data_IF_356433666263
#
_entry.id   IF_356433666263
#
_cell.length_a   1.000
_cell.length_b   1.000
_cell.length_c   1.000
_cell.angle_alpha   90.00
_cell.angle_beta   90.00
_cell.angle_gamma   90.00
#
_symmetry.space_group_name_H-M   'P 1'
#
loop_
_entity.id
_entity.type
_entity.pdbx_description
1 polymer ?
#
# COMPACT_ATOMS: atom_id res chain seq x y z
N UNK A 1 -34.48 -72.22 -23.25
CA UNK A 1 -34.30 -73.42 -23.65
C UNK A 1 -32.83 -73.54 -23.92
N UNK A 2 -32.81 -75.22 -23.80
CA UNK A 2 -31.49 -75.99 -24.68
C UNK A 2 -30.08 -75.52 -23.98
N UNK A 3 -29.60 -76.59 -23.17
CA UNK A 3 -28.46 -76.60 -22.81
C UNK A 3 -27.53 -76.89 -23.62
N UNK A 4 -26.35 -77.20 -23.62
CA UNK A 4 -25.43 -78.60 -23.43
C UNK A 4 -24.34 -78.74 -22.55
N UNK A 5 -24.17 -79.58 -22.11
CA UNK A 5 -23.00 -80.43 -20.71
C UNK A 5 -22.20 -80.78 -21.69
N UNK A 6 -20.55 -81.09 -20.94
CA UNK A 6 -19.93 -82.29 -21.29
C UNK A 6 -18.83 -82.07 -20.24
N UNK A 7 -18.85 -82.87 -19.32
CA UNK A 7 -18.01 -83.40 -18.05
C UNK A 7 -16.78 -84.83 -18.77
N UNK A 8 -15.78 -84.87 -18.15
CA UNK A 8 -15.30 -85.46 -16.92
C UNK A 8 -13.14 -85.90 -17.03
N UNK A 9 -12.76 -86.31 -16.15
CA UNK A 9 -13.04 -86.84 -14.81
C UNK A 9 -11.99 -86.59 -13.49
N UNK A 10 -12.38 -86.32 -12.56
CA UNK A 10 -11.57 -86.88 -11.08
C UNK A 10 -10.07 -87.32 -11.33
N UNK A 11 -9.40 -87.09 -10.29
CA UNK A 11 -8.73 -88.05 -9.56
C UNK A 11 -8.58 -87.55 -8.45
N UNK A 12 -8.64 -88.42 -7.27
CA UNK A 12 -9.16 -88.13 -5.69
C UNK A 12 -7.27 -87.96 -5.46
N UNK A 13 -7.14 -87.71 -3.88
CA UNK A 13 -6.34 -87.72 -3.09
C UNK A 13 -6.23 -87.11 -1.95
N UNK A 14 -6.68 -88.01 -0.95
CA UNK A 14 -7.20 -87.65 0.26
C UNK A 14 -5.68 -88.19 0.71
N UNK A 15 -4.94 -87.53 1.50
CA UNK A 15 -4.29 -87.33 2.73
C UNK A 15 -4.20 -86.65 4.12
N UNK A 16 -4.16 -88.40 4.73
CA UNK A 16 -4.63 -87.99 6.40
C UNK A 16 -4.21 -86.66 6.90
N UNK A 17 -4.83 -86.74 8.54
CA UNK A 17 -4.65 -85.82 9.03
C UNK A 17 -3.33 -86.35 10.20
N UNK A 18 -2.14 -85.62 10.82
CA UNK A 18 -1.68 -86.46 11.82
C UNK A 18 -1.82 -85.19 12.80
N UNK A 19 -2.14 -84.86 13.87
CA UNK A 19 -2.34 -84.16 14.53
C UNK A 19 -1.21 -83.68 15.68
N UNK A 20 -0.03 -82.39 15.22
CA UNK A 20 0.90 -82.41 16.34
C UNK A 20 0.76 -80.86 16.53
N UNK A 21 0.04 -81.27 18.12
CA UNK A 21 0.54 -79.79 18.81
C UNK A 21 1.48 -79.04 19.32
N UNK A 22 1.99 -78.07 18.14
CA UNK A 22 2.50 -77.63 18.61
C UNK A 22 2.37 -75.78 18.69
N UNK A 23 1.86 -75.09 19.66
CA UNK A 23 1.97 -74.01 20.43
C UNK A 23 2.60 -72.77 19.70
N UNK A 24 3.30 -72.75 18.37
CA UNK A 24 3.59 -71.22 18.05
C UNK A 24 2.86 -70.07 18.10
N UNK A 25 3.06 -69.38 18.94
CA UNK A 25 2.64 -68.07 19.14
C UNK A 25 3.35 -67.19 18.11
N UNK A 26 2.64 -67.13 16.86
CA UNK A 26 3.17 -66.26 15.76
C UNK A 26 2.75 -65.00 16.13
N UNK A 27 3.56 -64.24 16.97
CA UNK A 27 2.88 -62.82 17.05
C UNK A 27 3.24 -61.97 15.73
N UNK A 28 2.47 -62.33 14.58
CA UNK A 28 2.42 -61.46 13.62
C UNK A 28 3.14 -59.70 14.19
N UNK A 29 4.14 -59.43 14.34
CA UNK A 29 5.04 -58.23 14.50
C UNK A 29 4.88 -57.42 13.33
N UNK A 30 3.91 -57.03 13.18
CA UNK A 30 3.79 -55.82 12.27
C UNK A 30 4.76 -54.99 12.35
N UNK A 31 5.98 -55.22 11.47
CA UNK A 31 7.03 -54.57 11.29
C UNK A 31 6.75 -52.96 10.64
N UNK A 32 6.65 -52.50 11.33
CA UNK A 32 6.42 -50.68 11.02
C UNK A 32 7.12 -49.96 9.55
N UNK A 33 5.40 -50.11 8.67
CA UNK A 33 5.61 -49.70 7.62
C UNK A 33 5.97 -48.84 7.53
N UNK A 34 7.94 -48.58 6.74
CA UNK A 34 8.37 -47.65 6.72
C UNK A 34 8.10 -46.43 6.06
N UNK A 35 8.50 -44.99 6.23
CA UNK A 35 8.13 -44.15 5.37
C UNK A 35 7.76 -44.59 4.05
N UNK A 36 6.63 -44.24 3.33
CA UNK A 36 6.61 -44.95 2.19
C UNK A 36 7.25 -44.01 1.09
N UNK A 37 8.07 -44.62 0.17
CA UNK A 37 9.34 -44.14 -0.93
C UNK A 37 8.80 -42.43 -1.10
N UNK A 38 8.93 -41.52 -1.09
CA UNK A 38 9.02 -40.69 -1.75
C UNK A 38 9.78 -40.56 -3.19
N UNK A 39 9.07 -41.17 -4.37
CA UNK A 39 9.73 -40.76 -5.56
C UNK A 39 10.02 -39.10 -5.76
N UNK A 40 11.30 -38.72 -6.31
CA UNK A 40 11.46 -37.50 -6.58
C UNK A 40 10.46 -37.11 -7.07
N UNK A 41 9.74 -35.72 -6.79
CA UNK A 41 8.50 -35.00 -7.45
C UNK A 41 9.29 -34.36 -8.71
N UNK A 42 9.16 -35.21 -10.03
CA UNK A 42 9.76 -34.78 -11.37
C UNK A 42 9.43 -33.18 -11.68
N UNK A 43 8.04 -32.85 -11.44
CA UNK A 43 7.71 -31.25 -11.43
C UNK A 43 8.00 -30.32 -10.18
N UNK A 44 9.38 -30.30 -10.55
CA UNK A 44 10.16 -29.11 -9.76
C UNK A 44 8.94 -27.97 -9.32
N UNK A 45 7.99 -27.68 -8.51
CA UNK A 45 7.24 -26.52 -8.61
C UNK A 45 8.52 -25.23 -8.31
N UNK A 46 8.40 -24.55 -9.28
CA UNK A 46 8.99 -22.96 -9.27
C UNK A 46 8.47 -22.24 -8.00
N UNK A 47 8.81 -21.87 -7.28
CA UNK A 47 8.55 -21.07 -5.49
C UNK A 47 7.78 -19.72 -6.76
N UNK A 48 6.60 -19.64 -6.48
CA UNK A 48 6.29 -18.16 -7.00
C UNK A 48 7.14 -17.16 -6.05
N UNK A 49 7.89 -16.31 -7.14
CA UNK A 49 8.20 -14.96 -6.23
C UNK A 49 7.30 -14.31 -5.36
N UNK A 50 6.78 -14.06 -4.13
CA UNK A 50 5.75 -13.75 -3.19
C UNK A 50 6.40 -12.13 -3.78
N UNK A 51 5.05 -11.41 -3.59
CA UNK A 51 4.46 -10.20 -3.61
C UNK A 51 6.07 -9.25 -2.96
N UNK A 52 6.08 -9.33 -2.02
CA UNK A 52 7.17 -8.83 -0.63
C UNK A 52 8.95 -8.76 -1.86
N UNK A 53 9.25 -9.86 -2.08
CA UNK A 53 10.14 -10.26 -2.85
C UNK A 53 10.27 -9.78 -4.16
N UNK A 54 8.93 -9.68 -5.17
CA UNK A 54 8.65 -9.00 -6.60
C UNK A 54 8.98 -7.63 -6.14
N UNK A 55 8.25 -6.60 -5.16
CA UNK A 55 8.47 -5.27 -4.70
C UNK A 55 10.08 -4.96 -4.39
N UNK A 56 10.97 -5.76 -3.75
CA UNK A 56 11.96 -5.53 -3.08
C UNK A 56 12.47 -5.03 -4.67
N UNK A 57 13.05 -6.67 -5.55
CA UNK A 57 13.26 -6.66 -6.61
C UNK A 57 13.12 -5.02 -7.61
N UNK A 58 12.37 -5.05 -7.57
CA UNK A 58 11.54 -3.67 -8.93
C UNK A 58 12.16 -1.86 -7.65
N UNK A 59 12.48 -2.36 -6.13
CA UNK A 59 13.46 -1.12 -5.81
C UNK A 59 14.46 -1.41 -6.33
N UNK A 60 15.52 -2.17 -6.35
CA UNK A 60 16.46 -2.35 -6.71
C UNK A 60 16.64 -1.84 -7.78
N UNK A 61 16.30 -2.64 -8.88
CA UNK A 61 16.12 -2.16 -10.43
C UNK A 61 16.05 -1.00 -10.28
N UNK A 62 14.56 -0.33 -9.73
CA UNK A 62 14.45 1.51 -10.22
C UNK A 62 16.12 2.78 -9.42
N UNK A 63 16.56 1.80 -8.42
CA UNK A 63 17.38 2.24 -7.87
C UNK A 63 18.64 2.36 -8.91
N UNK A 64 19.19 1.18 -9.31
CA UNK A 64 20.07 1.04 -10.04
C UNK A 64 20.07 1.44 -11.03
N UNK A 65 19.18 2.19 -11.79
CA UNK A 65 19.25 3.17 -13.34
C UNK A 65 19.73 3.90 -13.37
N UNK A 66 20.20 4.73 -14.79
CA UNK A 66 20.38 6.63 -15.01
C UNK A 66 18.49 6.98 -14.52
N UNK A 67 18.82 8.20 -14.21
CA UNK A 67 17.59 9.10 -13.94
C UNK A 67 17.08 9.33 -15.58
N UNK A 68 17.39 8.69 -16.72
CA UNK A 68 16.89 8.98 -17.71
C UNK A 68 15.48 8.24 -17.86
N UNK A 69 14.57 8.97 -18.48
CA UNK A 69 13.19 8.74 -18.51
C UNK A 69 12.80 7.44 -19.40
N UNK A 70 13.21 6.68 -20.12
CA UNK A 70 13.37 5.72 -21.29
C UNK A 70 14.27 4.75 -20.64
N UNK A 71 14.92 4.70 -19.89
CA UNK A 71 15.69 3.41 -19.14
C UNK A 71 14.45 2.89 -18.30
N UNK A 72 14.36 4.07 -17.11
CA UNK A 72 13.59 3.67 -16.08
C UNK A 72 12.11 3.06 -16.83
N UNK A 73 11.61 3.47 -18.12
CA UNK A 73 10.32 2.90 -18.65
C UNK A 73 10.41 1.75 -18.83
N UNK A 74 11.70 1.43 -19.44
CA UNK A 74 12.05 0.37 -20.55
C UNK A 74 12.51 -0.78 -19.42
N UNK A 75 13.03 -0.54 -18.33
CA UNK A 75 13.05 -1.60 -17.64
C UNK A 75 11.58 -2.10 -16.67
N UNK A 76 10.68 -0.76 -16.37
CA UNK A 76 9.54 -1.09 -15.48
C UNK A 76 8.48 -2.09 -16.54
N UNK A 77 8.72 -1.14 -17.99
CA UNK A 77 7.91 -2.42 -18.80
C UNK A 77 8.25 -3.90 -18.90
N UNK A 78 9.67 -4.10 -18.98
CA UNK A 78 10.73 -5.44 -18.98
C UNK A 78 9.72 -6.30 -17.70
N UNK A 79 9.95 -5.50 -16.82
CA UNK A 79 9.34 -6.16 -15.64
C UNK A 79 8.10 -6.30 -15.59
N UNK A 80 7.07 -6.20 -16.28
CA UNK A 80 5.47 -5.74 -16.84
C UNK A 80 5.34 -7.06 -17.36
N UNK A 81 6.33 -7.10 -18.54
CA UNK A 81 5.89 -8.14 -19.69
C UNK A 81 6.02 -9.96 -19.45
N UNK A 82 6.06 -10.20 -18.72
CA UNK A 82 5.65 -11.77 -18.14
C UNK A 82 4.56 -11.84 -16.96
N UNK A 83 4.30 -10.64 -16.37
CA UNK A 83 2.91 -10.45 -15.29
C UNK A 83 1.75 -10.53 -16.15
N UNK A 84 0.50 -11.46 -16.05
CA UNK A 84 -0.98 -11.81 -16.60
C UNK A 84 -1.83 -10.55 -16.45
N UNK A 85 -1.12 -9.87 -15.39
CA UNK A 85 -1.91 -8.60 -14.60
C UNK A 85 -1.00 -7.59 -14.74
N UNK A 86 -1.51 -6.44 -14.63
CA UNK A 86 -0.41 -5.14 -14.19
C UNK A 86 -0.78 -5.32 -12.19
N UNK A 87 0.91 -5.43 -11.71
CA UNK A 87 1.17 -5.84 -10.55
C UNK A 87 1.07 -4.18 -9.61
N UNK A 88 -0.30 -4.08 -9.55
CA UNK A 88 -0.83 -3.01 -8.52
C UNK A 88 -0.21 -2.85 -7.37
N UNK A 89 -0.35 -3.97 -6.73
CA UNK A 89 -0.24 -4.41 -5.61
C UNK A 89 1.61 -4.35 -5.28
N UNK A 90 2.13 -4.94 -5.98
CA UNK A 90 3.65 -5.14 -6.02
C UNK A 90 4.04 -3.29 -5.73
N UNK A 91 3.94 -2.46 -7.24
CA UNK A 91 3.74 -1.44 -7.43
C UNK A 91 3.99 -0.46 -6.41
N UNK A 92 2.92 -0.22 -5.81
CA UNK A 92 1.92 0.64 -4.25
C UNK A 92 3.30 -0.34 -3.53
N UNK A 93 3.13 -1.15 -2.91
CA UNK A 93 4.54 -1.62 -2.12
C UNK A 93 5.72 -0.93 -2.82
N UNK A 94 6.29 -1.13 -3.52
CA UNK A 94 7.60 -0.34 -3.60
C UNK A 94 7.87 0.79 -3.82
N UNK A 95 6.26 1.77 -4.17
CA UNK A 95 6.24 3.10 -4.20
C UNK A 95 6.32 3.80 -2.31
N UNK A 96 5.49 2.76 -1.64
CA UNK A 96 5.71 2.80 0.03
C UNK A 96 7.14 2.42 0.72
N UNK A 97 8.05 1.38 0.30
CA UNK A 97 9.48 1.46 0.77
C UNK A 97 10.55 2.92 0.02
N UNK A 98 10.11 3.27 -1.05
CA UNK A 98 10.94 4.19 -1.74
C UNK A 98 10.11 5.41 -0.98
N UNK A 99 8.79 5.69 -0.86
CA UNK A 99 8.30 6.67 0.53
C UNK A 99 9.60 7.07 1.68
N UNK A 100 9.35 5.55 2.42
CA UNK A 100 10.14 5.37 3.82
C UNK A 100 11.90 5.78 3.43
N UNK A 101 12.58 5.15 1.93
CA UNK A 101 13.56 5.83 1.97
C UNK A 101 14.07 6.86 1.20
N UNK A 102 12.92 7.97 1.38
CA UNK A 102 12.90 9.74 0.44
C UNK A 102 13.07 9.52 -0.55
N UNK A 103 13.18 8.67 -1.65
CA UNK A 103 13.62 8.64 -3.41
C UNK A 103 12.59 9.50 -4.07
N UNK A 104 12.46 10.71 -3.54
CA UNK A 104 11.20 11.09 -4.32
C UNK A 104 10.90 10.94 -5.83
N UNK A 105 12.83 11.52 -6.53
CA UNK A 105 12.88 11.23 -7.87
C UNK A 105 12.09 9.93 -8.09
N UNK A 106 12.29 8.41 -7.86
CA UNK A 106 11.79 7.35 -8.30
C UNK A 106 10.49 7.14 -8.35
N UNK A 107 10.05 7.91 -7.15
CA UNK A 107 8.81 7.82 -6.83
C UNK A 107 7.79 8.57 -8.11
N UNK A 108 7.79 9.77 -8.71
CA UNK A 108 7.48 10.63 -9.41
C UNK A 108 8.02 9.92 -10.71
N UNK A 109 8.81 8.99 -11.11
CA UNK A 109 9.10 8.13 -12.55
C UNK A 109 8.02 6.79 -11.96
N UNK A 110 7.96 6.64 -11.25
CA UNK A 110 7.35 5.38 -10.82
C UNK A 110 5.56 5.83 -11.12
N UNK A 111 5.84 6.60 -10.15
CA UNK A 111 3.84 6.73 -10.18
C UNK A 111 3.68 7.13 -12.06
N UNK A 112 4.69 8.44 -12.54
CA UNK A 112 4.41 9.18 -13.63
C UNK A 112 4.17 7.55 -15.04
N UNK A 113 5.16 6.73 -14.78
CA UNK A 113 5.08 5.85 -15.80
C UNK A 113 3.23 4.78 -15.39
N UNK A 114 3.75 4.55 -14.21
CA UNK A 114 1.80 3.82 -14.06
C UNK A 114 0.85 4.43 -14.49
N UNK A 115 0.58 5.87 -13.96
CA UNK A 115 -0.23 6.22 -14.62
C UNK A 115 -0.76 6.65 -16.71
N UNK A 116 0.68 6.34 -17.11
CA UNK A 116 0.78 6.88 -18.41
C UNK A 116 0.46 5.30 -19.12
N UNK A 117 0.59 4.12 -18.14
CA UNK A 117 -0.03 2.51 -18.24
C UNK A 117 -1.83 2.46 -18.13
N UNK A 118 -2.22 3.48 -17.79
CA UNK A 118 -3.81 3.34 -17.31
C UNK A 118 -4.17 3.46 -16.24
N UNK A 119 -3.28 3.00 -15.77
CA UNK A 119 -2.96 1.85 -14.34
C UNK A 119 -3.13 2.62 -13.05
N UNK A 120 -3.64 2.02 -11.80
CA UNK A 120 -3.66 3.25 -10.58
C UNK A 120 -3.87 4.41 -10.53
N UNK A 121 -4.60 5.15 -11.00
CA UNK A 121 -5.98 6.16 -11.38
C UNK A 121 -6.61 6.02 -10.07
N UNK A 122 -5.61 6.72 -8.90
CA UNK A 122 -6.55 7.19 -7.69
C UNK A 122 -6.41 8.24 -6.99
N UNK A 123 -6.97 8.48 -5.90
CA UNK A 123 -6.93 9.87 -5.21
C UNK A 123 -5.81 9.37 -4.10
N UNK A 124 -5.17 8.43 -4.03
CA UNK A 124 -4.09 8.31 -2.97
C UNK A 124 -3.09 7.89 -3.83
N UNK A 125 -2.91 7.64 -5.31
CA UNK A 125 -1.40 7.56 -6.11
C UNK A 125 -1.67 9.33 -6.30
N UNK A 126 -2.58 10.13 -7.00
CA UNK A 126 -2.29 11.35 -7.15
C UNK A 126 -1.94 12.37 -5.81
N UNK A 127 -1.91 11.70 -4.59
CA UNK A 127 -1.73 12.57 -3.89
C UNK A 127 -0.08 12.27 -3.64
N UNK A 128 0.14 10.59 -3.76
CA UNK A 128 1.62 10.11 -3.41
C UNK A 128 2.61 11.14 -4.40
N UNK A 129 2.46 11.18 -5.43
CA UNK A 129 2.88 12.30 -6.71
C UNK A 129 2.62 13.59 -6.40
N UNK A 130 1.55 14.32 -5.77
CA UNK A 130 1.29 15.44 -5.29
C UNK A 130 2.92 16.15 -4.17
N UNK A 131 2.91 14.77 -3.41
CA UNK A 131 3.45 14.79 -2.46
C UNK A 131 5.06 15.03 -2.82
N UNK A 132 5.68 13.85 -3.42
CA UNK A 132 6.56 13.18 -3.80
C UNK A 132 7.62 14.78 -4.95
N UNK A 133 6.42 15.40 -5.51
CA UNK A 133 6.95 16.97 -6.44
C UNK A 133 7.02 17.86 -5.64
N UNK A 134 6.23 17.70 -4.80
CA UNK A 134 6.57 19.09 -3.38
C UNK A 134 7.82 18.63 -2.58
N UNK A 135 7.94 17.67 -1.99
CA UNK A 135 9.41 17.39 -1.42
C UNK A 135 10.36 16.90 -2.38
N UNK A 136 10.33 16.78 -3.45
CA UNK A 136 11.28 16.85 -4.84
C UNK A 136 12.08 18.29 -5.03
N UNK A 137 11.20 19.49 -4.85
CA UNK A 137 11.27 20.91 -5.59
C UNK A 137 10.87 21.54 -6.31
N UNK A 138 9.99 20.69 -7.20
CA UNK A 138 9.08 20.64 -8.47
C UNK A 138 7.43 21.17 -8.21
N UNK A 139 7.68 22.19 -7.87
CA UNK A 139 6.28 23.21 -7.62
C UNK A 139 5.51 23.76 -9.19
N UNK A 140 6.56 23.87 -10.16
CA UNK A 140 5.58 24.03 -11.57
C UNK A 140 4.76 22.66 -11.53
N UNK A 141 5.56 21.49 -11.74
CA UNK A 141 4.34 19.82 -12.12
C UNK A 141 3.75 20.07 -10.67
N UNK A 142 4.07 20.25 -9.46
CA UNK A 142 3.10 19.95 -8.50
C UNK A 142 1.86 20.98 -9.03
N UNK A 143 1.38 21.97 -8.89
CA UNK A 143 0.63 23.24 -9.54
C UNK A 143 0.22 22.44 -10.57
N UNK A 144 0.36 22.42 -12.00
CA UNK A 144 0.23 21.73 -13.30
C UNK A 144 -0.65 20.37 -13.02
N UNK A 145 -0.61 19.49 -11.44
CA UNK A 145 -0.81 18.47 -11.23
C UNK A 145 -2.33 18.98 -10.23
N UNK A 146 -1.90 20.02 -9.31
CA UNK A 146 -2.74 20.09 -8.88
C UNK A 146 -4.45 20.90 -9.30
N UNK A 147 -3.87 21.46 -10.42
CA UNK A 147 -5.21 22.71 -11.39
C UNK A 147 -5.92 21.40 -12.26
N UNK A 148 -5.16 19.87 -12.33
CA UNK A 148 -5.82 18.99 -13.17
C UNK A 148 -6.53 18.34 -12.36
N UNK A 149 -6.07 18.10 -11.20
CA UNK A 149 -6.84 17.24 -10.40
C UNK A 149 -8.17 17.93 -9.43
N UNK A 150 -8.05 19.25 -9.34
CA UNK A 150 -8.62 20.24 -8.91
C UNK A 150 -10.26 20.59 -9.87
N UNK A 151 -10.02 20.73 -11.18
CA UNK A 151 -10.89 20.92 -12.42
C UNK A 151 -11.56 19.33 -12.66
N UNK A 152 -10.55 18.70 -12.68
CA UNK A 152 -11.44 17.27 -12.53
C UNK A 152 -12.29 16.59 -11.34
N UNK A 153 -12.05 16.78 -10.01
CA UNK A 153 -12.82 16.52 -8.93
C UNK A 153 -13.18 17.69 -7.77
N UNK A 154 -13.42 18.80 -8.36
CA UNK A 154 -14.09 20.00 -7.78
C UNK A 154 -14.52 19.70 -6.21
N UNK A 155 -15.61 19.07 -6.34
CA UNK A 155 -15.94 18.54 -5.13
C UNK A 155 -16.00 17.35 -3.89
N UNK A 156 -15.15 16.74 -5.21
CA UNK A 156 -14.77 15.04 -4.31
C UNK A 156 -13.24 15.30 -4.01
N UNK A 157 -12.83 16.30 -3.85
CA UNK A 157 -11.63 16.43 -3.28
C UNK A 157 -10.85 16.59 -2.00
N UNK A 158 -10.32 15.42 -1.81
CA UNK A 158 -9.88 15.20 -0.59
C UNK A 158 -9.84 16.11 0.68
N UNK A 159 -9.97 16.54 1.67
CA UNK A 159 -9.28 17.55 2.24
C UNK A 159 -7.79 17.98 2.31
N UNK A 160 -7.02 16.67 2.56
CA UNK A 160 -5.45 16.81 2.63
C UNK A 160 -4.58 17.00 1.38
N UNK A 161 -5.12 17.31 -0.05
CA UNK A 161 -4.92 17.78 -0.79
C UNK A 161 -4.45 19.09 -0.72
N UNK A 162 -5.52 19.98 -0.48
CA UNK A 162 -6.20 21.45 0.13
C UNK A 162 -4.67 21.60 1.42
N UNK A 163 -4.82 20.54 2.13
CA UNK A 163 -3.41 20.98 3.14
C UNK A 163 -2.28 20.78 2.78
N UNK A 164 -1.76 20.24 1.81
CA UNK A 164 -0.31 19.81 1.11
C UNK A 164 -0.13 21.26 0.26
N UNK A 165 -0.83 21.82 -0.60
CA UNK A 165 -0.82 22.59 -1.42
C UNK A 165 -0.45 24.20 -0.33
N UNK A 166 -1.48 24.18 0.93
CA UNK A 166 -1.13 24.99 1.74
C UNK A 166 -0.06 25.12 2.51
N UNK A 167 0.05 24.00 2.70
CA UNK A 167 1.91 23.66 3.29
C UNK A 167 3.10 24.07 2.29
N UNK A 168 3.04 23.88 0.81
CA UNK A 168 3.86 24.25 0.36
C UNK A 168 4.07 25.70 -0.26
N UNK A 169 2.64 26.12 0.05
CA UNK A 169 3.19 27.24 -0.58
C UNK A 169 3.39 28.58 0.64
N UNK A 170 2.84 27.94 1.94
CA UNK A 170 4.07 28.34 3.16
C UNK A 170 5.49 28.28 3.26
N UNK A 171 5.46 26.90 3.00
CA UNK A 171 7.21 26.91 2.80
C UNK A 171 8.12 27.24 2.13
N UNK A 172 7.44 28.01 1.03
CA UNK A 172 7.91 29.08 -0.16
C UNK A 172 8.14 30.59 0.53
N UNK A 173 7.12 30.96 1.10
CA UNK A 173 6.80 32.37 0.91
C UNK A 173 5.62 32.64 0.78
N UNK A 174 5.26 31.80 -0.76
CA UNK A 174 4.02 32.37 -1.51
C UNK A 174 2.51 32.39 -1.36
N UNK A 175 2.77 33.45 -0.19
CA UNK A 175 1.58 33.61 0.46
C UNK A 175 0.28 34.31 -0.16
N UNK A 176 -0.07 34.67 -1.01
CA UNK A 176 -1.18 35.27 -1.72
C UNK A 176 -1.34 33.60 -2.84
N UNK A 177 -1.04 32.98 -2.99
CA UNK A 177 -1.23 31.20 -3.44
C UNK A 177 -1.88 30.39 -2.71
N UNK A 178 -1.22 30.87 -0.86
CA UNK A 178 -1.07 30.64 -0.18
C UNK A 178 -3.13 30.58 0.26
N UNK A 179 -3.68 31.52 0.25
CA UNK A 179 -4.64 32.07 0.77
C UNK A 179 -5.67 32.04 -0.77
N UNK A 180 -5.38 31.94 -1.80
CA UNK A 180 -6.48 30.86 -2.73
C UNK A 180 -6.73 30.20 -2.46
N UNK A 181 -6.15 29.05 -2.40
CA UNK A 181 -6.38 27.69 -2.07
C UNK A 181 -6.50 27.33 -0.74
N UNK A 182 -6.81 28.56 0.20
CA UNK A 182 -7.63 28.55 1.22
C UNK A 182 -9.00 29.26 0.91
N UNK A 183 -9.19 30.23 -0.25
CA UNK A 183 -10.29 30.29 -0.54
C UNK A 183 -11.12 29.80 -1.15
N UNK A 184 -10.89 28.66 -1.69
CA UNK A 184 -11.16 27.83 -2.76
C UNK A 184 -11.91 26.71 -1.51
N UNK A 185 -10.92 26.35 -0.38
CA UNK A 185 -11.27 25.04 0.89
C UNK A 185 -12.32 25.79 0.99
N UNK A 186 -12.70 27.46 1.96
CA UNK A 186 -14.05 27.74 2.20
C UNK A 186 -15.35 27.60 1.48
N UNK A 187 -14.89 28.07 0.28
CA UNK A 187 -15.92 28.05 -0.68
C UNK A 187 -16.45 27.34 -1.38
N UNK A 188 -15.79 25.46 -1.32
CA UNK A 188 -16.43 23.98 -1.77
C UNK A 188 -16.21 23.12 0.16
N UNK A 189 -16.63 24.28 0.99
CA UNK A 189 -17.38 24.20 2.61
C UNK A 189 -16.16 22.92 3.34
N UNK A 190 -14.94 23.10 2.65
CA UNK A 190 -14.28 21.71 3.07
C UNK A 190 -13.93 22.59 4.77
N UNK A 191 -14.02 21.89 5.57
CA UNK A 191 -13.04 22.48 7.00
C UNK A 191 -11.87 22.28 7.24
N UNK A 192 -11.28 23.71 7.36
CA UNK A 192 -9.10 23.62 7.71
C UNK A 192 -9.10 23.19 8.73
N UNK A 193 -8.61 22.50 8.97
CA UNK A 193 -7.83 21.46 9.98
C UNK A 193 -6.53 22.66 10.63
N UNK A 194 -7.05 22.41 12.11
CA UNK A 194 -5.89 23.61 13.29
C UNK A 194 -4.58 23.23 12.79
N UNK A 195 -4.41 22.75 12.01
CA UNK A 195 -3.10 23.01 12.06
C UNK A 195 -2.49 24.41 11.16
N UNK A 196 -3.67 24.14 9.85
CA UNK A 196 -3.82 25.22 8.81
C UNK A 196 -4.10 26.98 9.08
N UNK A 197 -5.52 26.57 10.15
CA UNK A 197 -6.12 27.90 10.64
C UNK A 197 -4.62 28.39 11.59
N UNK A 198 -3.62 27.56 12.49
CA UNK A 198 -2.54 28.24 12.89
C UNK A 198 -1.72 28.77 11.99
N UNK A 199 -1.02 28.21 10.49
CA UNK A 199 -0.01 28.16 9.95
C UNK A 199 -0.80 29.93 8.81
N UNK A 200 -2.11 30.03 8.72
CA UNK A 200 -3.09 31.14 8.19
C UNK A 200 -2.85 32.16 9.06
N UNK A 201 -3.30 31.95 10.30
CA UNK A 201 -2.68 33.28 11.34
C UNK A 201 -1.50 33.78 11.63
N UNK A 202 -0.47 32.82 11.97
CA UNK A 202 0.99 33.20 12.01
C UNK A 202 1.46 33.73 10.68
N UNK A 203 0.64 33.43 9.45
CA UNK A 203 0.89 34.38 8.18
C UNK A 203 0.64 36.11 8.56
N UNK A 204 -1.01 36.06 8.61
CA UNK A 204 -1.65 37.09 8.87
C UNK A 204 -0.81 38.12 10.06
N UNK A 205 -0.40 37.60 10.83
CA UNK A 205 0.67 38.11 12.18
C UNK A 205 1.64 39.26 11.26
N UNK A 206 2.21 38.16 10.55
CA UNK A 206 3.59 38.71 9.81
C UNK A 206 3.26 39.43 9.03
N UNK A 207 1.84 39.39 7.97
CA UNK A 207 1.72 40.36 6.98
C UNK A 207 0.71 41.86 7.93
N UNK A 208 0.69 41.93 8.94
CA UNK A 208 0.20 42.82 9.89
C UNK A 208 -1.49 42.89 9.04
N UNK A 209 -2.03 41.66 9.01
CA UNK A 209 -3.44 41.44 8.60
C UNK A 209 -4.51 40.86 9.77
N UNK A 210 -4.52 42.01 10.50
CA UNK A 210 -5.13 41.52 11.89
C UNK A 210 -6.31 41.35 11.79
N UNK A 211 -7.30 42.24 11.24
CA UNK A 211 -8.73 42.21 10.70
C UNK A 211 -9.03 40.66 10.15
N UNK A 212 -8.23 40.12 9.13
CA UNK A 212 -7.80 39.07 8.59
C UNK A 212 -7.99 37.62 10.05
N UNK A 213 -6.89 37.75 10.31
CA UNK A 213 -6.69 36.94 11.90
C UNK A 213 -7.56 37.18 12.93
N UNK A 214 -8.19 38.34 13.31
CA UNK A 214 -9.55 38.00 14.17
C UNK A 214 -10.93 37.56 13.33
N UNK A 215 -10.83 37.65 12.12
CA UNK A 215 -12.21 37.13 11.34
C UNK A 215 -11.71 35.69 11.82
N UNK A 216 -10.45 34.87 11.57
CA UNK A 216 -10.01 33.81 11.26
C UNK A 216 -10.45 32.70 13.10
N UNK A 217 -9.90 33.61 13.62
CA UNK A 217 -10.02 33.30 14.69
C UNK A 217 -11.63 32.88 15.40
N UNK A 218 -12.30 33.98 14.80
CA UNK A 218 -13.88 33.51 15.20
C UNK A 218 -14.35 32.67 14.37
N UNK A 219 -14.32 32.36 13.03
CA UNK A 219 -14.35 31.31 12.71
C UNK A 219 -14.81 30.20 13.05
N UNK A 220 -13.00 29.99 13.22
CA UNK A 220 -12.46 29.16 13.75
C UNK A 220 -11.76 28.88 14.99
N UNK A 221 -12.39 28.82 16.19
CA UNK A 221 -11.78 29.00 17.27
C UNK A 221 -11.17 28.03 17.55
N UNK A 222 -10.18 27.71 18.37
CA UNK A 222 -9.18 26.42 19.18
C UNK A 222 -10.52 26.05 20.06
N UNK A 223 -9.54 24.14 19.78
CA UNK A 223 -10.71 23.39 20.45
C UNK A 223 -10.76 23.39 22.16
N UNK A 224 -11.63 23.84 22.56
CA UNK A 224 -11.42 23.70 24.23
C UNK A 224 -11.24 22.51 24.99
N UNK A 225 -11.30 21.68 24.36
CA UNK A 225 -11.14 20.19 24.54
C UNK A 225 -10.22 18.99 23.60
N UNK A 226 -9.19 18.40 24.34
CA UNK A 226 -8.23 17.17 23.44
C UNK A 226 -8.33 16.20 24.04
N UNK A 227 -8.31 15.28 23.48
CA UNK A 227 -8.29 13.93 23.84
C UNK A 227 -7.16 13.45 24.17
N UNK A 228 -6.61 13.02 25.27
CA UNK A 228 -5.06 12.19 25.45
C UNK A 228 -5.12 11.11 26.18
N UNK A 229 -4.48 9.92 25.42
CA UNK A 229 -4.38 8.41 25.92
C UNK A 229 -3.21 8.76 27.19
N UNK A 230 -3.89 8.53 28.62
CA UNK A 230 -2.88 8.71 29.43
C UNK A 230 -2.62 7.01 29.99
N UNK A 231 -1.97 6.28 30.16
CA UNK A 231 -1.96 4.69 30.89
C UNK A 231 -3.11 4.22 30.18
N UNK A 232 -3.10 4.54 28.73
CA UNK A 232 -4.37 3.68 28.08
C UNK A 232 -5.71 3.72 27.83
N UNK A 233 -5.99 4.86 28.82
CA UNK A 233 -7.22 5.66 28.92
C UNK A 233 -7.64 6.53 28.37
N UNK A 234 -8.49 6.66 27.58
CA UNK A 234 -8.96 8.24 26.62
C UNK A 234 -9.66 8.92 27.98
N UNK A 235 -8.46 10.17 28.39
CA UNK A 235 -9.14 11.06 28.86
C UNK A 235 -9.63 12.70 28.40
N UNK A 236 -10.31 13.01 28.19
CA UNK A 236 -10.71 14.64 28.30
C UNK A 236 -9.94 15.90 28.82
N UNK A 237 -9.32 16.22 28.10
CA UNK A 237 -8.32 17.08 29.20
C UNK A 237 -8.65 18.94 28.54
N UNK A 238 -8.90 19.85 28.95
CA UNK A 238 -9.21 21.01 28.91
C UNK A 238 -7.55 21.98 27.72
N UNK A 239 -7.70 22.33 26.74
CA UNK A 239 -6.80 22.76 26.12
C UNK A 239 -6.34 23.47 26.62
N UNK A 240 -5.41 24.42 27.64
CA UNK A 240 -4.77 25.56 28.25
C UNK A 240 -4.30 26.41 26.99
N UNK A 241 -4.90 26.81 25.98
CA UNK A 241 -4.32 28.15 25.12
C UNK A 241 -3.29 29.04 25.54
N UNK A 242 -2.92 29.33 27.12
CA UNK A 242 -2.44 30.33 27.69
C UNK A 242 -0.90 30.24 27.62
N UNK A 243 0.09 29.38 27.69
CA UNK A 243 1.21 28.66 27.46
C UNK A 243 2.26 28.74 26.14
N UNK A 244 1.64 29.18 25.16
CA UNK A 244 2.44 29.52 24.08
C UNK A 244 2.51 31.07 23.55
N UNK A 245 2.63 31.79 24.60
CA UNK A 245 2.76 33.43 23.86
C UNK A 245 3.92 33.82 24.73
N UNK A 246 4.79 32.85 25.09
CA UNK A 246 6.04 33.31 26.15
C UNK A 246 7.06 32.16 25.94
N UNK A 247 7.88 32.26 24.59
CA UNK A 247 9.31 31.62 24.27
C UNK A 247 9.41 32.73 22.46
#
# INVERSE_FOLDING_TARGET
>A
MLSLRYTSPMMVGRLDMTALTRKFNLVVVCGARGPRPRYPRVWKSQKRIGTISKSQKLVDCVKGLSNVKEEVYGALDSFIAWELEFPLVVVKKALKTLETEKEWKRIIQVIKWMLNKGQGKTMGSYYTLLNALAEDGRLEEAEELWMKIFSEYLESLPRVFFMKMISLYYSRGMHEKMFEVFADMEELGVRPDGSIVRILGDVFLKLGMLDKYEKLNKKYPPPTWEYRYIKGKRIRIRVNTTKKIRE
#
